data_IF_516517118507
#
_entry.id   IF_516517118507
#
_cell.length_a   1.000
_cell.length_b   1.000
_cell.length_c   1.000
_cell.angle_alpha   90.00
_cell.angle_beta   90.00
_cell.angle_gamma   90.00
#
_symmetry.space_group_name_H-M   'P 1'
#
loop_
_entity.id
_entity.type
_entity.pdbx_description
1 polymer ?
#
# COMPACT_ATOMS: atom_id res chain seq x y z
N UNK A 1 -15.30 -3.55 21.01
CA UNK A 1 -14.47 -3.21 19.54
C UNK A 1 -15.15 -2.92 18.29
N UNK A 2 -14.48 -2.16 16.95
CA UNK A 2 -14.95 -2.26 15.77
C UNK A 2 -13.80 -2.84 14.81
N UNK A 3 -14.03 -3.28 13.47
CA UNK A 3 -12.74 -3.83 12.83
C UNK A 3 -12.20 -3.08 12.65
N UNK A 4 -12.28 -1.43 12.12
CA UNK A 4 -11.54 -0.52 12.22
C UNK A 4 -10.48 -0.09 13.18
N UNK A 5 -10.93 -0.42 14.45
CA UNK A 5 -10.05 0.03 15.96
C UNK A 5 -8.26 -0.43 15.91
N UNK A 6 -7.44 -0.29 14.80
CA UNK A 6 -6.10 -0.93 15.00
C UNK A 6 -5.51 -0.08 16.41
N UNK A 7 -5.94 1.02 16.91
CA UNK A 7 -5.10 1.84 17.74
C UNK A 7 -4.62 3.29 17.31
N UNK A 8 -3.71 2.70 16.29
CA UNK A 8 -2.50 3.63 15.79
C UNK A 8 -2.42 3.51 14.18
N UNK A 9 -1.87 5.04 13.80
CA UNK A 9 -1.58 5.11 12.45
C UNK A 9 -0.84 6.15 12.28
N UNK A 10 0.48 5.29 11.85
CA UNK A 10 1.61 6.75 11.62
C UNK A 10 1.75 6.82 10.18
N UNK A 11 2.53 8.12 9.77
CA UNK A 11 2.73 8.02 8.07
C UNK A 11 4.09 9.00 8.18
N UNK A 12 4.85 8.70 7.63
CA UNK A 12 5.80 9.57 7.13
C UNK A 12 6.05 10.09 5.81
N UNK A 13 6.37 10.97 5.33
CA UNK A 13 7.05 11.05 3.84
C UNK A 13 7.65 12.01 4.15
N UNK A 14 8.80 11.90 2.85
CA UNK A 14 10.22 12.44 2.74
C UNK A 14 10.42 12.81 1.41
N UNK A 15 10.24 13.91 0.26
CA UNK A 15 10.67 14.10 -0.90
C UNK A 15 11.81 15.09 -1.03
N UNK A 16 12.41 14.95 -1.84
CA UNK A 16 13.87 15.59 -2.67
C UNK A 16 13.66 15.84 -3.62
N UNK A 17 13.79 17.02 -4.20
CA UNK A 17 13.84 17.34 -5.51
C UNK A 17 15.17 17.81 -6.00
N UNK A 18 16.15 17.40 -6.88
CA UNK A 18 17.48 18.27 -7.16
C UNK A 18 16.78 19.00 -8.79
N UNK A 19 17.75 20.17 -8.76
CA UNK A 19 17.52 20.59 -10.02
C UNK A 19 19.01 20.52 -10.93
N UNK A 20 18.74 19.87 -12.11
CA UNK A 20 20.12 20.02 -12.98
C UNK A 20 20.20 20.31 -13.91
N UNK A 21 20.69 21.82 -14.35
CA UNK A 21 20.93 22.77 -14.88
C UNK A 21 21.83 22.59 -15.77
N UNK A 22 21.54 22.32 -16.89
CA UNK A 22 22.10 22.27 -18.04
C UNK A 22 23.14 23.51 -18.96
N UNK A 23 23.95 24.43 -18.45
CA UNK A 23 23.88 25.79 -19.11
C UNK A 23 24.30 25.52 -20.69
N UNK A 24 23.72 25.23 -21.66
CA UNK A 24 23.86 25.49 -23.01
C UNK A 24 23.41 26.61 -23.41
N UNK A 25 24.88 27.45 -24.36
CA UNK A 25 24.82 28.41 -24.44
C UNK A 25 23.22 29.80 -25.04
N UNK A 26 22.26 28.75 -25.29
CA UNK A 26 21.35 28.94 -26.41
C UNK A 26 19.78 28.93 -25.89
N UNK A 27 19.38 27.57 -25.33
CA UNK A 27 18.15 27.10 -24.41
C UNK A 27 18.54 26.74 -23.51
N UNK A 28 17.90 27.37 -22.10
CA UNK A 28 17.94 26.94 -20.76
C UNK A 28 16.54 26.08 -20.56
N UNK A 29 17.05 24.39 -20.31
CA UNK A 29 16.21 23.53 -20.29
C UNK A 29 16.93 23.11 -18.77
N UNK A 30 15.25 23.08 -17.86
CA UNK A 30 15.79 22.64 -16.50
C UNK A 30 14.94 21.19 -16.65
N UNK A 31 16.26 20.26 -15.67
CA UNK A 31 15.59 19.11 -15.54
C UNK A 31 15.89 19.00 -14.15
N UNK A 32 14.66 18.21 -13.78
CA UNK A 32 14.54 17.92 -12.03
C UNK A 32 14.44 16.60 -12.06
N UNK A 33 15.24 16.07 -10.91
CA UNK A 33 15.00 14.84 -10.35
C UNK A 33 14.44 14.89 -9.39
N UNK A 34 13.37 13.89 -8.92
CA UNK A 34 12.80 13.89 -7.50
C UNK A 34 12.70 12.58 -6.85
N UNK A 35 12.54 12.49 -5.75
CA UNK A 35 12.50 11.10 -4.81
C UNK A 35 11.82 11.35 -4.05
N UNK A 36 10.23 10.49 -3.79
CA UNK A 36 9.91 10.40 -2.71
C UNK A 36 9.57 8.76 -1.72
N UNK A 37 9.83 9.11 -0.33
CA UNK A 37 9.36 7.64 0.39
C UNK A 37 8.49 8.11 1.49
N UNK A 38 7.53 7.22 1.19
CA UNK A 38 6.62 6.57 1.84
C UNK A 38 6.47 5.93 2.96
N UNK A 39 5.98 5.85 4.50
CA UNK A 39 6.17 5.07 5.16
C UNK A 39 4.81 4.89 5.97
N UNK A 40 4.23 3.80 6.01
CA UNK A 40 2.72 3.60 6.73
C UNK A 40 2.76 2.74 7.29
N UNK A 41 2.94 3.13 8.80
CA UNK A 41 2.74 1.71 9.52
C UNK A 41 1.61 2.27 11.01
N UNK A 42 0.71 0.85 10.85
CA UNK A 42 -0.66 0.99 11.59
C UNK A 42 -0.73 -0.53 12.07
N UNK A 43 -1.35 -0.54 13.18
CA UNK A 43 -2.33 -1.50 14.17
C UNK A 43 -3.32 -2.39 13.33
N UNK A 44 -3.05 -3.68 13.14
CA UNK A 44 -3.31 -4.50 12.18
C UNK A 44 -5.31 -4.51 12.52
N UNK A 45 -5.54 -5.12 11.63
CA UNK A 45 -7.21 -5.15 12.01
C UNK A 45 -7.78 -6.12 12.81
N UNK A 46 -8.92 -5.28 13.54
CA UNK A 46 -9.72 -6.69 14.06
C UNK A 46 -10.38 -7.25 13.11
N UNK A 47 -10.43 -8.62 13.92
CA UNK A 47 -11.40 -9.19 13.26
C UNK A 47 -11.87 -10.63 14.78
N UNK A 48 -13.12 -10.63 14.36
CA UNK A 48 -14.17 -12.40 15.14
C UNK A 48 -13.45 -13.74 14.62
N UNK A 49 -13.30 -14.37 15.79
CA UNK A 49 -12.57 -15.76 15.28
C UNK A 49 -13.97 -16.34 14.54
N UNK A 50 -13.04 -17.57 13.92
CA UNK A 50 -14.69 -18.40 12.56
C UNK A 50 -14.69 -19.43 13.56
N UNK A 51 -15.97 -19.73 14.10
CA UNK A 51 -16.28 -21.17 14.41
C UNK A 51 -16.00 -22.08 13.55
N UNK A 52 -15.47 -22.73 13.83
CA UNK A 52 -15.11 -23.84 12.52
C UNK A 52 -16.23 -24.86 12.90
N UNK A 53 -16.21 -25.68 13.83
CA UNK A 53 -17.56 -26.37 14.23
C UNK A 53 -18.82 -26.08 13.30
N UNK A 54 -19.36 -25.24 14.04
CA UNK A 54 -20.50 -24.24 13.64
C UNK A 54 -20.51 -23.91 12.24
N UNK A 55 -19.41 -23.86 11.81
CA UNK A 55 -19.28 -23.31 10.46
C UNK A 55 -19.89 -24.93 9.32
N UNK A 56 -19.36 -25.83 9.72
CA UNK A 56 -19.34 -27.51 9.06
C UNK A 56 -20.66 -27.62 9.09
N UNK A 57 -20.85 -27.65 10.74
CA UNK A 57 -22.49 -28.36 10.77
C UNK A 57 -23.42 -27.18 10.38
N UNK A 58 -23.49 -25.75 9.84
CA UNK A 58 -24.26 -25.02 9.58
C UNK A 58 -24.52 -24.96 7.82
N UNK A 59 -23.39 -25.01 7.34
CA UNK A 59 -22.82 -24.94 5.75
C UNK A 59 -22.76 -23.51 5.52
N UNK A 60 -22.65 -22.88 6.59
CA UNK A 60 -22.57 -21.16 6.10
C UNK A 60 -21.48 -20.83 7.16
N UNK A 61 -20.32 -19.50 7.02
CA UNK A 61 -19.53 -19.33 7.31
C UNK A 61 -19.99 -18.92 8.89
N UNK A 62 -19.60 -19.38 9.92
CA UNK A 62 -20.45 -18.80 11.24
C UNK A 62 -19.27 -18.30 12.13
N UNK A 63 -19.35 -17.65 12.92
CA UNK A 63 -18.45 -16.51 13.80
C UNK A 63 -18.59 -16.93 15.12
N UNK A 64 -17.48 -16.84 16.53
CA UNK A 64 -17.55 -16.68 17.89
C UNK A 64 -18.35 -15.42 18.43
N UNK A 65 -19.74 -15.04 18.09
CA UNK A 65 -20.17 -13.94 18.78
C UNK A 65 -19.67 -12.88 19.83
N UNK A 66 -19.17 -13.98 20.97
CA UNK A 66 -18.83 -13.70 22.00
C UNK A 66 -17.50 -13.11 21.90
N UNK A 67 -16.68 -13.33 21.30
CA UNK A 67 -15.26 -12.85 20.68
C UNK A 67 -15.22 -11.49 19.63
N UNK A 68 -16.48 -10.97 19.67
CA UNK A 68 -16.37 -10.21 18.29
C UNK A 68 -15.26 -8.99 18.06
N UNK A 69 -14.88 -8.98 17.11
CA UNK A 69 -13.71 -7.70 17.27
C UNK A 69 -12.63 -7.80 18.47
N UNK A 70 -12.55 -9.11 19.01
CA UNK A 70 -11.22 -9.07 19.99
C UNK A 70 -10.05 -9.72 19.49
N UNK A 71 -9.92 -10.52 18.43
CA UNK A 71 -8.92 -10.85 17.98
C UNK A 71 -8.19 -9.74 17.06
N UNK A 72 -6.67 -9.66 16.74
CA UNK A 72 -6.09 -8.44 15.95
C UNK A 72 -5.10 -9.39 14.84
N UNK A 73 -5.26 -9.04 13.82
CA UNK A 73 -3.78 -9.66 13.00
C UNK A 73 -3.09 -8.67 13.26
N UNK A 74 -1.71 -9.49 12.61
CA UNK A 74 -0.45 -8.63 12.80
C UNK A 74 -0.78 -7.07 12.21
N UNK A 75 0.44 -6.54 12.91
CA UNK A 75 0.54 -4.80 11.92
C UNK A 75 0.68 -4.67 10.90
N UNK A 76 0.04 -3.60 10.45
CA UNK A 76 0.28 -3.12 8.80
C UNK A 76 1.72 -2.61 8.76
N UNK A 77 2.56 -3.13 7.70
CA UNK A 77 3.71 -1.90 7.18
C UNK A 77 3.43 -2.09 6.19
N UNK A 78 3.61 -0.84 5.43
CA UNK A 78 4.16 -0.36 4.01
C UNK A 78 5.23 0.64 3.56
N UNK A 79 5.95 0.52 2.64
CA UNK A 79 6.62 0.93 2.47
C UNK A 79 7.37 1.66 0.54
N UNK A 80 6.70 2.72 0.34
CA UNK A 80 6.64 3.02 -0.87
C UNK A 80 7.85 4.01 -1.42
N UNK A 81 8.26 4.03 -2.65
CA UNK A 81 9.41 4.46 -3.20
C UNK A 81 8.78 5.56 -4.48
N UNK A 82 9.07 6.39 -4.77
CA UNK A 82 8.70 7.04 -6.22
C UNK A 82 10.18 7.70 -6.54
N UNK A 83 10.53 7.59 -8.06
CA UNK A 83 11.88 8.56 -8.94
C UNK A 83 10.90 9.06 -9.75
N UNK A 84 11.10 10.19 -10.29
CA UNK A 84 10.57 10.84 -11.16
C UNK A 84 11.81 11.62 -11.88
N UNK A 85 11.76 12.31 -13.00
CA UNK A 85 12.46 12.86 -13.89
C UNK A 85 11.49 13.99 -14.68
N UNK A 86 12.00 14.89 -14.51
CA UNK A 86 10.93 16.19 -15.49
C UNK A 86 12.22 17.02 -15.80
N UNK A 87 11.73 16.98 -17.31
CA UNK A 87 12.39 17.96 -18.22
C UNK A 87 11.16 19.14 -18.66
N UNK A 88 11.59 20.33 -18.55
CA UNK A 88 10.83 21.46 -19.14
C UNK A 88 11.67 22.11 -19.97
N UNK A 89 10.95 22.28 -20.95
CA UNK A 89 10.87 22.97 -22.44
C UNK A 89 9.99 24.55 -22.29
N UNK A 90 10.53 25.19 -23.05
CA UNK A 90 9.63 26.75 -23.32
C UNK A 90 8.20 26.49 -23.46
N UNK A 91 7.40 25.26 -24.26
CA UNK A 91 6.19 25.28 -24.51
C UNK A 91 5.41 24.35 -23.35
N UNK A 92 6.01 23.05 -23.19
CA UNK A 92 5.98 22.01 -22.56
C UNK A 92 6.70 21.64 -21.66
N UNK A 93 6.43 20.37 -20.85
CA UNK A 93 6.92 19.94 -19.98
C UNK A 93 7.04 18.06 -19.73
N UNK A 94 7.92 17.70 -20.09
CA UNK A 94 7.69 16.17 -19.81
C UNK A 94 8.52 15.51 -18.69
N UNK A 95 7.69 14.52 -17.82
CA UNK A 95 7.91 14.20 -16.89
C UNK A 95 7.72 12.22 -16.96
N UNK A 96 8.44 11.71 -16.57
CA UNK A 96 9.03 9.75 -16.71
C UNK A 96 8.85 9.65 -15.03
N UNK A 97 7.98 8.84 -14.48
CA UNK A 97 8.21 8.72 -13.37
C UNK A 97 7.92 6.95 -12.89
N UNK A 98 8.61 6.70 -11.83
CA UNK A 98 8.29 5.32 -11.17
C UNK A 98 7.66 4.91 -9.93
N UNK A 99 6.54 5.00 -9.44
CA UNK A 99 6.08 4.64 -8.14
C UNK A 99 6.54 2.76 -7.81
N UNK A 100 6.96 2.72 -7.25
CA UNK A 100 7.10 1.36 -6.72
C UNK A 100 6.45 1.18 -4.91
N UNK A 101 5.16 0.70 -4.94
CA UNK A 101 4.38 0.65 -4.25
C UNK A 101 4.97 -0.99 -3.24
N UNK A 102 4.66 -1.23 -2.19
CA UNK A 102 5.05 -1.70 -1.10
C UNK A 102 6.52 -2.45 -1.62
N UNK A 103 7.25 -1.61 -1.45
CA UNK A 103 8.96 -1.79 -2.08
C UNK A 103 9.64 -3.51 -1.28
N UNK A 104 8.61 -3.61 -0.29
CA UNK A 104 9.73 -4.63 0.45
C UNK A 104 9.03 -6.32 0.68
N UNK A 105 7.86 -6.00 -0.47
CA UNK A 105 6.87 -7.21 -0.78
C UNK A 105 6.43 -7.71 0.53
N UNK A 106 6.06 -6.91 1.22
CA UNK A 106 5.15 -7.69 3.20
C UNK A 106 3.71 -7.77 2.64
N UNK A 107 3.55 -8.74 3.02
CA UNK A 107 2.24 -9.30 2.81
C UNK A 107 1.32 -8.47 4.42
N UNK A 108 0.88 -8.04 4.09
CA UNK A 108 -0.37 -7.24 4.73
C UNK A 108 -1.25 -8.14 4.81
N UNK A 109 -2.17 -8.31 6.08
CA UNK A 109 -3.31 -9.14 6.13
C UNK A 109 -4.58 -8.33 5.37
N UNK A 110 -5.25 -9.28 5.10
CA UNK A 110 -6.76 -8.66 4.39
C UNK A 110 -7.43 -8.76 4.76
N UNK A 111 -7.72 -10.63 5.31
CA UNK A 111 -8.98 -10.59 5.88
C UNK A 111 -8.87 -12.41 5.19
N UNK A 112 -9.71 -13.56 6.00
CA UNK A 112 -9.34 -14.45 6.51
C UNK A 112 -11.08 -15.23 6.09
N UNK A 113 -10.83 -16.51 5.29
CA UNK A 113 -11.66 -17.17 4.35
C UNK A 113 -11.70 -18.51 4.87
N UNK A 114 -13.14 -19.58 5.58
CA UNK A 114 -13.42 -20.61 5.63
C UNK A 114 -14.16 -21.44 4.80
N UNK A 115 -13.34 -22.47 4.37
CA UNK A 115 -13.96 -23.54 3.62
C UNK A 115 -15.45 -24.43 4.42
N UNK A 116 -16.64 -24.33 4.24
CA UNK A 116 -17.51 -24.90 4.86
C UNK A 116 -17.56 -25.93 4.61
N UNK A 117 -16.97 -26.83 3.86
CA UNK A 117 -16.79 -28.29 3.72
C UNK A 117 -15.72 -29.37 4.49
N UNK A 118 -14.63 -28.08 4.66
CA UNK A 118 -13.38 -29.14 5.46
C UNK A 118 -12.84 -27.96 6.52
N UNK A 119 -13.48 -27.13 6.84
CA UNK A 119 -12.84 -26.04 7.97
C UNK A 119 -11.64 -25.05 7.98
N UNK A 120 -11.40 -25.24 7.01
CA UNK A 120 -9.89 -24.92 6.21
C UNK A 120 -9.97 -23.27 6.45
N UNK A 121 -9.09 -22.92 7.44
CA UNK A 121 -9.13 -21.10 7.11
C UNK A 121 -8.22 -21.13 6.18
N UNK A 122 -8.43 -20.21 4.95
CA UNK A 122 -7.33 -19.21 4.09
C UNK A 122 -7.15 -18.06 4.66
N UNK A 123 -6.31 -17.47 4.93
CA UNK A 123 -5.73 -15.81 4.68
C UNK A 123 -5.51 -15.65 3.18
N UNK A 124 -6.11 -14.15 3.49
CA UNK A 124 -6.00 -13.90 1.97
C UNK A 124 -4.98 -12.29 2.64
N UNK A 125 -4.02 -11.82 1.62
CA UNK A 125 -3.17 -10.50 1.83
C UNK A 125 -3.45 -10.00 0.81
N UNK A 126 -3.07 -8.51 1.40
CA UNK A 126 -3.16 -7.30 0.11
C UNK A 126 -2.44 -7.40 -0.83
N UNK A 127 -2.92 -6.45 -1.79
CA UNK A 127 -1.66 -6.43 -3.17
C UNK A 127 -0.14 -6.66 -2.39
N UNK A 128 0.94 -7.45 -2.99
CA UNK A 128 2.40 -7.04 -2.67
C UNK A 128 2.86 -6.42 -3.73
N UNK A 129 4.14 -6.30 -3.70
CA UNK A 129 5.11 -5.15 -4.40
C UNK A 129 4.23 -5.18 -5.87
N UNK A 130 3.96 -3.71 -6.50
CA UNK A 130 3.44 -3.22 -7.50
C UNK A 130 4.35 -2.23 -7.68
N UNK A 131 4.87 -1.87 -9.23
CA UNK A 131 5.68 -1.12 -10.21
C UNK A 131 4.39 -0.56 -11.10
N UNK A 132 4.70 0.73 -11.11
CA UNK A 132 3.73 1.71 -11.51
C UNK A 132 4.58 2.58 -12.41
N UNK A 133 4.98 2.51 -13.89
CA UNK A 133 5.85 3.63 -14.36
C UNK A 133 4.70 4.52 -15.56
N UNK A 134 4.83 6.17 -14.79
CA UNK A 134 3.70 6.88 -15.30
C UNK A 134 4.82 8.00 -16.70
N UNK A 135 4.39 8.24 -17.33
CA UNK A 135 3.99 9.12 -18.33
C UNK A 135 3.41 10.62 -18.33
N UNK A 136 3.94 11.52 -18.78
CA UNK A 136 3.15 12.94 -18.03
C UNK A 136 3.77 14.08 -19.26
N UNK A 137 3.08 14.68 -20.06
CA UNK A 137 3.02 15.69 -21.15
C UNK A 137 2.05 16.75 -20.68
N UNK A 138 2.87 17.84 -20.15
CA UNK A 138 1.81 19.12 -19.91
C UNK A 138 2.17 20.15 -21.34
N UNK A 139 1.28 20.74 -21.60
CA UNK A 139 1.41 21.95 -22.71
C UNK A 139 1.10 23.55 -22.37
#
# INVERSE_FOLDING_TARGET
NTAFNGHYVVNGLLGKEFEIAKKRKKKRSINTLSFDIKATYAGGKRYTPIDVGRTIASGVPSYVDAESFDQQFDDYFRFDLRAGFKQEFKKFSMEFSIDVQNLFDIQNMYLQRVNVQNGEITNYYQLGRLVIPQFTIRF
#
